data_IF_180054308151
#
_entry.id   IF_180054308151
#
_cell.length_a   1.000
_cell.length_b   1.000
_cell.length_c   1.000
_cell.angle_alpha   90.00
_cell.angle_beta   90.00
_cell.angle_gamma   90.00
#
_symmetry.space_group_name_H-M   'P 1'
#
loop_
_entity.id
_entity.type
_entity.pdbx_description
1 polymer ?
#
# COMPACT_ATOMS: atom_id res chain seq x y z
N UNK A 1 -9.95 -2.34 -14.01
CA UNK A 1 -8.34 -2.12 -13.05
C UNK A 1 -9.13 -0.75 -12.27
N UNK A 2 -9.01 -1.00 -10.58
CA UNK A 2 -9.36 0.20 -9.79
C UNK A 2 -8.32 1.10 -9.66
N UNK A 3 -8.81 2.40 -10.46
CA UNK A 3 -7.96 3.35 -10.33
C UNK A 3 -7.60 3.91 -8.93
N UNK A 4 -6.74 4.40 -8.66
CA UNK A 4 -6.42 4.93 -6.85
C UNK A 4 -6.93 6.44 -7.03
N UNK A 5 -7.28 6.72 -5.81
CA UNK A 5 -7.42 8.32 -5.29
C UNK A 5 -6.42 9.19 -5.68
N UNK A 6 -5.42 8.33 -5.23
CA UNK A 6 -3.87 9.08 -4.80
C UNK A 6 -3.17 8.19 -4.99
N UNK A 7 -1.96 8.06 -5.93
CA UNK A 7 0.02 7.30 -5.78
C UNK A 7 0.78 7.84 -5.87
N UNK A 8 1.95 7.37 -5.41
CA UNK A 8 3.26 7.73 -5.65
C UNK A 8 3.62 8.40 -4.56
N UNK A 9 3.89 9.92 -5.05
CA UNK A 9 4.17 11.30 -4.41
C UNK A 9 2.88 11.71 -3.54
N UNK A 10 1.63 11.85 -4.06
CA UNK A 10 0.59 11.95 -3.85
C UNK A 10 0.29 11.51 -2.24
N UNK A 11 0.15 10.36 -2.31
CA UNK A 11 -0.30 9.51 -1.36
C UNK A 11 1.19 9.58 -0.62
N UNK A 12 2.46 9.66 -0.79
CA UNK A 12 3.40 9.80 0.44
C UNK A 12 3.39 11.11 1.25
N UNK A 13 3.25 11.71 0.32
CA UNK A 13 2.80 13.04 0.79
C UNK A 13 1.51 13.83 2.06
N UNK A 14 0.63 12.37 1.76
CA UNK A 14 -0.49 12.37 2.44
C UNK A 14 -0.71 11.50 3.67
N UNK A 15 0.18 10.83 3.42
CA UNK A 15 0.88 9.99 4.50
C UNK A 15 1.51 10.88 5.88
N UNK A 16 2.75 11.37 5.22
CA UNK A 16 3.84 12.26 6.36
C UNK A 16 2.76 13.38 6.60
N UNK A 17 1.60 14.28 6.00
CA UNK A 17 0.84 14.87 6.67
C UNK A 17 0.31 14.77 8.14
N UNK A 18 -0.55 13.22 7.38
CA UNK A 18 -1.70 13.47 8.59
C UNK A 18 -0.46 12.93 9.97
N UNK A 19 0.96 12.65 10.33
CA UNK A 19 1.24 12.28 11.12
C UNK A 19 1.53 14.27 12.17
N UNK A 20 0.65 14.97 11.54
CA UNK A 20 0.68 16.32 12.61
C UNK A 20 -0.20 16.49 12.62
N UNK A 21 -1.35 15.16 13.19
CA UNK A 21 -2.73 14.97 14.18
C UNK A 21 -2.25 13.87 14.74
N UNK A 22 -1.57 13.43 15.96
CA UNK A 22 -0.93 12.18 16.68
C UNK A 22 -2.07 11.19 17.16
N UNK A 23 -3.52 12.05 17.45
CA UNK A 23 -4.60 11.66 18.24
C UNK A 23 -5.46 10.72 17.06
N UNK A 24 -5.63 11.03 15.85
CA UNK A 24 -5.98 10.71 14.91
C UNK A 24 -5.29 9.21 14.25
N UNK A 25 -6.78 8.50 13.51
CA UNK A 25 -5.95 7.24 13.07
C UNK A 25 -6.54 7.06 11.75
N UNK A 26 -5.43 7.19 10.73
CA UNK A 26 -5.18 7.31 9.54
C UNK A 26 -5.34 6.00 9.43
N UNK A 27 -6.37 5.75 8.06
CA UNK A 27 -6.04 4.16 7.48
C UNK A 27 -5.74 4.87 5.77
N UNK A 28 -5.21 4.15 5.00
CA UNK A 28 -5.20 3.99 3.84
C UNK A 28 -5.30 2.77 3.22
N UNK A 29 -6.16 2.33 1.97
CA UNK A 29 -6.67 1.51 1.24
C UNK A 29 -5.66 1.35 0.33
N UNK A 30 -4.56 0.69 0.46
CA UNK A 30 -3.46 0.16 -1.00
C UNK A 30 -3.91 -0.76 -2.11
N UNK A 31 -4.59 -1.26 -1.77
CA UNK A 31 -5.50 -2.57 -2.96
C UNK A 31 -5.34 -3.74 -2.35
N UNK A 32 -6.44 -4.56 -2.93
CA UNK A 32 -6.64 -6.25 -2.13
C UNK A 32 -7.06 -5.70 -0.65
N UNK A 33 -6.25 -6.75 -0.19
CA UNK A 33 -6.48 -6.50 1.25
C UNK A 33 -5.45 -5.85 1.90
N UNK A 34 -4.57 -5.24 1.39
CA UNK A 34 -3.43 -4.32 1.39
C UNK A 34 -4.03 -3.07 2.37
N UNK A 35 -3.33 -2.73 3.72
CA UNK A 35 -3.94 -1.34 4.61
C UNK A 35 -2.61 -1.10 5.18
N UNK A 36 -2.31 0.36 4.64
CA UNK A 36 -1.44 1.43 5.99
C UNK A 36 -2.57 1.61 7.04
N UNK A 37 -2.27 1.33 8.16
CA UNK A 37 -2.39 2.20 9.12
C UNK A 37 -1.76 3.26 9.95
N UNK A 38 -1.89 4.50 10.10
CA UNK A 38 -0.78 5.18 10.95
C UNK A 38 -2.16 5.98 12.37
N UNK A 39 -0.92 5.86 13.40
CA UNK A 39 -0.93 5.97 14.87
C UNK A 39 -0.35 6.57 15.85
N UNK A 40 -0.13 7.76 16.16
CA UNK A 40 1.07 8.32 16.85
C UNK A 40 2.13 8.57 16.19
N UNK A 41 2.36 8.70 14.81
CA UNK A 41 3.35 8.83 13.92
C UNK A 41 3.82 7.07 13.69
N UNK A 42 3.53 5.98 13.92
CA UNK A 42 3.42 4.37 14.33
C UNK A 42 2.69 4.11 13.07
N UNK A 43 3.84 3.19 12.05
CA UNK A 43 2.81 2.36 10.31
C UNK A 43 3.06 1.16 10.82
N UNK A 44 1.69 0.96 10.84
CA UNK A 44 1.38 -0.87 10.91
C UNK A 44 0.98 -1.13 8.99
N UNK A 45 1.88 -1.81 8.56
CA UNK A 45 1.26 -2.26 6.89
C UNK A 45 0.79 -3.80 7.34
N UNK A 46 -0.42 -4.11 6.99
CA UNK A 46 -1.15 -5.52 7.08
C UNK A 46 -1.31 -5.45 4.65
N UNK A 47 -0.80 -6.94 5.15
CA UNK A 47 -1.24 -7.78 3.68
C UNK A 47 -0.50 -6.74 2.41
N UNK A 48 0.59 -6.41 2.47
CA UNK A 48 1.55 -5.70 1.60
C UNK A 48 0.72 -6.50 0.31
N UNK A 49 0.36 -5.85 -0.74
CA UNK A 49 0.06 -6.66 -1.95
C UNK A 49 0.93 -5.28 -3.05
N UNK A 50 2.15 -5.12 -2.93
CA UNK A 50 2.64 -3.98 -3.48
C UNK A 50 3.61 -4.21 -4.89
N UNK A 51 3.39 -5.42 -5.14
CA UNK A 51 4.40 -5.77 -6.36
C UNK A 51 4.12 -6.58 -7.26
N UNK A 52 4.34 -7.01 -8.43
CA UNK A 52 4.32 -7.85 -9.83
C UNK A 52 4.89 -8.88 -9.52
N UNK A 53 4.91 -9.20 -8.60
CA UNK A 53 5.46 -10.50 -8.48
C UNK A 53 5.04 -11.84 -8.41
N UNK A 54 3.34 -12.04 -7.79
CA UNK A 54 2.54 -12.82 -7.98
C UNK A 54 2.18 -12.71 -9.69
N UNK A 55 1.89 -11.81 -10.39
CA UNK A 55 1.57 -11.70 -11.86
C UNK A 55 2.83 -12.29 -12.63
N UNK A 56 3.94 -12.21 -12.64
CA UNK A 56 5.45 -12.53 -12.74
C UNK A 56 5.38 -14.68 -12.51
N UNK A 57 4.99 -14.71 -11.26
CA UNK A 57 5.69 -15.81 -11.04
C UNK A 57 4.54 -17.60 -11.67
N UNK A 58 3.10 -16.38 -12.35
CA UNK A 58 2.56 -17.05 -12.79
C UNK A 58 1.82 -17.05 -14.09
N UNK A 59 2.43 -16.10 -14.46
CA UNK A 59 2.08 -15.57 -15.96
C UNK A 59 1.80 -16.89 -16.81
N UNK A 60 2.65 -18.09 -16.77
CA UNK A 60 3.13 -19.08 -17.60
C UNK A 60 1.93 -20.75 -17.20
N UNK A 61 1.05 -19.77 -16.14
CA UNK A 61 0.25 -21.23 -15.67
C UNK A 61 -1.07 -21.29 -16.32
N UNK A 62 -1.96 -22.17 -15.81
CA UNK A 62 -3.17 -22.36 -16.25
C UNK A 62 -3.87 -21.15 -15.50
N UNK A 63 -3.70 -20.61 -14.40
CA UNK A 63 -4.19 -19.88 -13.45
C UNK A 63 -3.19 -18.56 -13.15
N UNK A 64 -3.39 -17.81 -14.55
CA UNK A 64 -2.54 -15.96 -14.67
C UNK A 64 -2.81 -15.58 -13.44
N UNK A 65 -2.15 -14.61 -12.75
CA UNK A 65 -2.89 -13.87 -11.65
C UNK A 65 -2.77 -12.48 -12.47
N UNK A 66 -3.75 -12.05 -12.38
CA UNK A 66 -4.24 -10.66 -12.78
C UNK A 66 -4.33 -9.43 -11.53
N UNK A 67 -3.62 -8.26 -11.61
CA UNK A 67 -4.08 -7.72 -10.32
C UNK A 67 -5.48 -6.81 -10.71
N UNK A 68 -5.88 -6.36 -9.66
CA UNK A 68 -7.53 -5.63 -9.67
C UNK A 68 -7.52 -4.76 -9.92
N UNK A 69 -6.57 -4.16 -8.82
CA UNK A 69 -6.16 -2.66 -8.61
C UNK A 69 -4.60 -1.82 -9.67
N UNK A 70 -4.29 -0.69 -9.14
CA UNK A 70 -3.35 -0.58 -10.08
C UNK A 70 -2.58 -0.10 -8.50
N UNK A 71 -0.89 -0.15 -9.34
CA UNK A 71 -0.16 -0.15 -7.84
C UNK A 71 0.19 1.79 -7.51
N UNK A 72 -0.59 1.31 -6.28
CA UNK A 72 -0.52 2.82 -5.56
C UNK A 72 0.85 3.25 -5.11
N UNK A 73 1.92 2.66 -4.42
CA UNK A 73 3.34 2.57 -4.40
C UNK A 73 4.28 1.91 -4.27
N UNK A 74 5.34 1.45 -4.72
CA UNK A 74 6.06 0.94 -4.89
C UNK A 74 6.82 0.36 -3.27
N UNK A 75 7.19 -0.75 -2.84
CA UNK A 75 7.56 -1.26 -1.51
C UNK A 75 8.45 -0.44 -0.80
N UNK A 76 9.36 -0.24 -1.88
CA UNK A 76 10.86 0.36 -1.74
C UNK A 76 10.62 1.68 -1.44
N UNK A 77 9.41 2.32 -1.62
CA UNK A 77 9.51 3.51 -1.34
C UNK A 77 8.61 3.97 0.43
N UNK A 78 8.59 2.81 0.83
CA UNK A 78 8.00 2.63 1.90
C UNK A 78 9.34 2.51 3.39
N UNK A 79 10.32 2.89 3.49
CA UNK A 79 11.15 2.84 4.28
C UNK A 79 10.81 2.93 5.77
N UNK A 80 9.96 4.06 6.14
CA UNK A 80 9.25 4.45 7.06
C UNK A 80 8.25 3.57 7.98
N UNK A 81 7.99 2.15 7.69
CA UNK A 81 6.88 1.05 7.95
C UNK A 81 7.98 0.12 9.46
N UNK A 82 6.98 0.64 10.26
CA UNK A 82 7.51 0.33 11.86
C UNK A 82 7.00 -1.19 11.61
N UNK A 83 6.11 -2.08 11.18
CA UNK A 83 5.51 -3.47 11.21
C UNK A 83 4.64 -3.78 10.00
N UNK A 84 4.80 -5.22 9.80
CA UNK A 84 4.11 -5.65 8.47
C UNK A 84 3.73 -7.02 9.30
N UNK A 85 2.83 -7.16 8.50
CA UNK A 85 1.52 -8.63 9.10
C UNK A 85 1.42 -9.29 7.58
#
# INVERSE_FOLDING_TARGET
MIKPFQSHDELLADIEHAKSEPTKVDVWWLGQSGFLVQFQGRHLLFDPYLSDSLTKKYAETDKPHVRVTELVVGPDRLDFIDVVT
#
